data_IF_968523108799
#
_entry.id   IF_968523108799
#
_cell.length_a   1.000
_cell.length_b   1.000
_cell.length_c   1.000
_cell.angle_alpha   90.00
_cell.angle_beta   90.00
_cell.angle_gamma   90.00
#
_symmetry.space_group_name_H-M   'P 1'
#
loop_
_entity.id
_entity.type
_entity.pdbx_description
1 polymer ?
#
# COMPACT_ATOMS: atom_id res chain seq x y z
N UNK A 1 -26.42 -48.92 3.14
CA UNK A 1 -26.61 -49.99 4.23
C UNK A 1 -25.37 -49.14 4.88
N UNK A 2 -25.87 -49.06 6.27
CA UNK A 2 -24.96 -48.52 7.83
C UNK A 2 -24.30 -49.76 8.03
N UNK A 3 -22.57 -49.12 7.83
CA UNK A 3 -21.42 -49.97 8.14
C UNK A 3 -21.80 -50.54 8.93
N UNK A 4 -22.27 -50.48 10.09
CA UNK A 4 -22.94 -51.68 11.29
C UNK A 4 -23.50 -52.88 10.71
N UNK A 5 -24.81 -52.82 9.96
CA UNK A 5 -25.03 -54.18 9.02
C UNK A 5 -24.44 -55.08 8.00
N UNK A 6 -23.32 -53.82 7.55
CA UNK A 6 -22.38 -54.69 6.94
C UNK A 6 -21.37 -55.58 7.67
N UNK A 7 -21.14 -54.97 8.66
CA UNK A 7 -20.24 -55.70 9.86
C UNK A 7 -20.79 -57.06 10.25
N UNK A 8 -22.07 -56.77 10.66
CA UNK A 8 -22.84 -57.83 11.11
C UNK A 8 -22.61 -58.88 9.91
N UNK A 9 -23.18 -58.64 9.10
CA UNK A 9 -23.08 -59.73 8.16
C UNK A 9 -22.01 -60.69 7.70
N UNK A 10 -20.76 -59.44 7.68
CA UNK A 10 -19.41 -60.35 7.47
C UNK A 10 -19.17 -61.41 8.58
N UNK A 11 -19.59 -60.92 9.72
CA UNK A 11 -19.08 -61.73 10.94
C UNK A 11 -20.25 -63.02 11.40
N UNK A 12 -21.46 -62.93 10.94
CA UNK A 12 -22.03 -64.04 10.41
C UNK A 12 -21.60 -65.53 9.58
N UNK A 13 -21.24 -64.69 8.31
CA UNK A 13 -20.82 -65.56 7.30
C UNK A 13 -19.64 -65.97 7.65
N UNK A 14 -18.60 -65.45 8.54
CA UNK A 14 -17.37 -66.17 9.35
C UNK A 14 -17.79 -66.91 9.76
N UNK A 15 -18.66 -66.83 10.83
CA UNK A 15 -18.96 -67.95 11.68
C UNK A 15 -19.09 -69.29 11.22
N UNK A 16 -20.45 -69.02 9.86
CA UNK A 16 -20.99 -70.24 9.73
C UNK A 16 -19.70 -70.85 8.97
N UNK A 17 -19.14 -70.15 7.88
CA UNK A 17 -17.86 -70.64 7.76
C UNK A 17 -16.91 -71.65 8.56
N UNK A 18 -16.47 -71.07 9.67
CA UNK A 18 -15.85 -71.67 10.69
C UNK A 18 -16.26 -73.10 11.16
N UNK A 19 -17.89 -73.09 11.48
CA UNK A 19 -18.30 -74.42 12.19
C UNK A 19 -18.75 -74.54 11.02
N UNK A 20 -18.79 -74.62 10.16
CA UNK A 20 -18.50 -75.74 8.92
C UNK A 20 -17.11 -76.35 8.28
N UNK A 21 -16.15 -75.61 8.80
CA UNK A 21 -15.23 -76.59 8.42
C UNK A 21 -14.66 -77.31 9.48
N UNK A 22 -15.21 -76.77 11.10
CA UNK A 22 -14.78 -77.68 12.33
C UNK A 22 -15.56 -79.00 12.26
N UNK A 23 -16.58 -78.87 11.86
CA UNK A 23 -17.88 -79.98 11.76
C UNK A 23 -17.30 -80.69 11.00
N UNK A 24 -16.59 -80.49 9.74
CA UNK A 24 -15.58 -81.49 8.52
C UNK A 24 -14.67 -81.83 9.39
N UNK A 25 -13.41 -81.26 10.04
CA UNK A 25 -12.62 -81.89 10.56
C UNK A 25 -12.78 -82.62 11.67
N UNK A 26 -14.06 -82.21 12.48
CA UNK A 26 -14.50 -83.16 14.01
C UNK A 26 -14.66 -84.65 12.92
N UNK A 27 -15.69 -84.97 12.09
CA UNK A 27 -15.93 -85.93 11.20
C UNK A 27 -14.81 -86.75 11.32
N UNK A 28 -13.58 -86.10 10.41
CA UNK A 28 -12.45 -86.35 9.98
C UNK A 28 -12.06 -87.71 11.09
N UNK A 29 -11.64 -86.42 12.31
CA UNK A 29 -10.65 -87.09 13.59
C UNK A 29 -11.45 -88.26 14.41
N UNK A 30 -12.80 -87.94 14.10
CA UNK A 30 -13.63 -89.27 14.91
C UNK A 30 -14.05 -90.51 13.79
N UNK A 31 -13.74 -90.12 12.86
CA UNK A 31 -13.21 -91.48 11.61
C UNK A 31 -11.87 -92.37 11.81
N UNK A 32 -10.88 -91.40 12.24
CA UNK A 32 -9.58 -91.90 11.73
C UNK A 32 -9.32 -92.15 14.03
N UNK A 33 -9.77 -91.75 14.46
CA UNK A 33 -9.25 -91.84 15.82
C UNK A 33 -10.22 -93.34 17.04
N UNK A 34 -11.87 -93.51 16.45
CA UNK A 34 -12.87 -94.43 17.02
C UNK A 34 -13.31 -95.29 16.18
N UNK A 35 -13.01 -95.75 14.57
CA UNK A 35 -13.11 -96.86 13.86
C UNK A 35 -12.17 -97.49 13.08
N UNK A 36 -12.16 -98.99 13.46
CA UNK A 36 -11.19 -100.37 13.17
C UNK A 36 -12.36 -100.97 12.80
N UNK A 37 -13.28 -100.86 11.49
CA UNK A 37 -14.01 -101.58 11.00
C UNK A 37 -15.18 -101.12 10.26
N UNK A 38 -16.26 -100.09 10.31
CA UNK A 38 -16.83 -99.80 9.89
C UNK A 38 -16.83 -98.07 8.87
N UNK A 39 -16.33 -98.24 7.93
CA UNK A 39 -16.62 -97.31 6.59
C UNK A 39 -17.46 -96.85 6.55
N UNK A 40 -17.81 -95.16 6.34
CA UNK A 40 -19.04 -94.24 6.86
C UNK A 40 -18.35 -94.11 5.53
N UNK A 41 -19.08 -94.72 4.30
CA UNK A 41 -18.56 -94.73 3.00
C UNK A 41 -17.30 -94.43 2.05
N UNK A 42 -17.02 -95.19 0.86
CA UNK A 42 -15.74 -94.93 0.49
C UNK A 42 -15.44 -93.32 0.09
N UNK A 43 -14.13 -93.11 -0.01
CA UNK A 43 -14.04 -91.79 -0.11
C UNK A 43 -14.71 -91.01 -1.82
N UNK A 44 -14.92 -92.18 -2.54
CA UNK A 44 -15.63 -91.54 -3.73
C UNK A 44 -17.11 -91.79 -3.18
N UNK A 45 -17.49 -91.72 -2.51
CA UNK A 45 -19.17 -91.39 -2.12
C UNK A 45 -19.27 -89.65 -1.51
N UNK A 46 -18.06 -89.43 -0.09
CA UNK A 46 -18.32 -88.29 -0.18
C UNK A 46 -17.55 -86.87 -1.03
N UNK A 47 -16.77 -87.95 -1.97
CA UNK A 47 -16.48 -87.27 -3.32
C UNK A 47 -17.60 -86.64 -4.02
N UNK A 48 -18.49 -87.37 -4.63
CA UNK A 48 -20.06 -87.24 -4.89
C UNK A 48 -20.76 -86.79 -4.31
N UNK A 49 -20.88 -86.38 -3.05
CA UNK A 49 -21.86 -85.84 -2.21
C UNK A 49 -21.14 -84.35 -1.95
N UNK A 50 -20.08 -84.07 -1.72
CA UNK A 50 -19.20 -83.01 -2.08
C UNK A 50 -19.60 -82.30 -3.61
N UNK A 51 -19.63 -82.67 -4.21
CA UNK A 51 -19.57 -82.53 -5.65
C UNK A 51 -20.67 -81.84 -5.77
N UNK A 52 -22.43 -82.73 -5.47
CA UNK A 52 -23.60 -82.29 -5.52
C UNK A 52 -23.85 -81.24 -4.53
N UNK A 53 -23.35 -81.02 -3.41
CA UNK A 53 -23.05 -79.64 -2.28
C UNK A 53 -22.76 -78.72 -3.03
N UNK A 54 -21.60 -78.75 -3.56
CA UNK A 54 -20.64 -77.86 -4.70
C UNK A 54 -21.36 -77.16 -5.71
N UNK A 55 -21.84 -78.21 -6.47
CA UNK A 55 -22.54 -78.18 -7.39
C UNK A 55 -23.88 -77.08 -7.65
N UNK A 56 -24.49 -77.22 -6.51
CA UNK A 56 -25.82 -76.25 -6.05
C UNK A 56 -25.26 -75.19 -5.44
N UNK A 57 -23.81 -74.87 -4.26
CA UNK A 57 -23.60 -73.63 -3.67
C UNK A 57 -22.54 -72.53 -4.83
N UNK A 58 -21.79 -73.25 -5.57
CA UNK A 58 -21.15 -72.82 -6.50
C UNK A 58 -21.99 -72.16 -7.29
N UNK A 59 -23.09 -72.25 -8.20
CA UNK A 59 -24.05 -71.23 -9.02
C UNK A 59 -24.24 -70.21 -8.21
N UNK A 60 -24.91 -70.20 -6.63
CA UNK A 60 -25.49 -69.75 -5.83
C UNK A 60 -24.73 -68.37 -5.00
N UNK A 61 -23.07 -68.77 -4.75
CA UNK A 61 -22.36 -68.24 -4.44
C UNK A 61 -21.33 -67.25 -5.84
N UNK A 62 -22.00 -68.12 -6.94
CA UNK A 62 -21.34 -67.26 -8.15
C UNK A 62 -22.41 -65.79 -8.63
N UNK A 63 -23.47 -65.96 -8.57
CA UNK A 63 -24.80 -64.85 -8.28
C UNK A 63 -24.69 -64.39 -7.38
N UNK A 64 -24.57 -64.72 -5.89
CA UNK A 64 -24.22 -63.53 -4.93
C UNK A 64 -23.30 -62.65 -4.66
N UNK A 65 -22.00 -63.22 -5.55
CA UNK A 65 -20.62 -62.58 -5.91
C UNK A 65 -20.99 -61.49 -6.89
N UNK A 66 -21.69 -61.87 -7.93
CA UNK A 66 -22.28 -60.57 -8.61
C UNK A 66 -22.70 -59.52 -8.54
N UNK A 67 -23.77 -60.05 -7.74
CA UNK A 67 -24.57 -59.10 -6.89
C UNK A 67 -23.82 -58.19 -6.09
N UNK A 68 -23.33 -58.64 -5.21
CA UNK A 68 -22.21 -57.99 -4.37
C UNK A 68 -21.16 -56.83 -5.47
N UNK A 69 -20.80 -57.27 -6.58
CA UNK A 69 -19.79 -56.59 -6.73
C UNK A 69 -20.62 -55.82 -7.49
N UNK A 70 -21.72 -55.57 -7.94
CA UNK A 70 -22.35 -54.45 -8.32
C UNK A 70 -22.85 -53.33 -7.97
N UNK A 71 -22.98 -53.86 -6.66
CA UNK A 71 -23.47 -53.48 -5.35
C UNK A 71 -22.26 -52.44 -5.15
N UNK A 72 -20.99 -52.86 -5.08
CA UNK A 72 -19.85 -51.72 -4.77
C UNK A 72 -19.61 -51.01 -6.11
N UNK A 73 -19.91 -51.89 -7.19
CA UNK A 73 -19.30 -50.62 -8.04
C UNK A 73 -20.49 -49.43 -7.76
N UNK A 74 -21.67 -49.88 -7.54
CA UNK A 74 -22.28 -48.51 -7.56
C UNK A 74 -22.42 -47.57 -6.12
N UNK A 75 -21.76 -48.28 -5.11
CA UNK A 75 -20.89 -47.35 -4.49
C UNK A 75 -20.05 -46.36 -4.61
N UNK A 76 -19.32 -46.91 -5.14
CA UNK A 76 -18.39 -46.13 -5.86
C UNK A 76 -18.23 -45.29 -6.81
N UNK A 77 -19.18 -45.60 -7.35
CA UNK A 77 -20.02 -44.59 -8.30
C UNK A 77 -20.28 -42.83 -7.70
N UNK A 78 -21.01 -43.06 -7.00
CA UNK A 78 -21.57 -42.63 -5.84
C UNK A 78 -20.55 -41.72 -5.21
N UNK A 79 -19.45 -42.45 -4.38
CA UNK A 79 -18.90 -41.73 -3.83
C UNK A 79 -18.01 -40.85 -4.68
N UNK A 80 -17.42 -41.12 -5.71
CA UNK A 80 -16.86 -40.75 -7.03
C UNK A 80 -17.51 -39.50 -7.56
N UNK A 81 -18.80 -39.46 -7.66
CA UNK A 81 -20.00 -38.25 -7.76
C UNK A 81 -20.05 -37.51 -7.22
N UNK A 82 -19.50 -37.71 -5.87
CA UNK A 82 -19.77 -36.72 -4.29
C UNK A 82 -18.65 -35.95 -4.32
N UNK A 83 -16.92 -36.84 -4.33
CA UNK A 83 -16.27 -36.22 -4.35
C UNK A 83 -15.55 -35.09 -5.78
N UNK A 84 -16.23 -35.92 -6.70
CA UNK A 84 -16.18 -35.29 -7.71
C UNK A 84 -16.63 -33.23 -7.44
N UNK A 85 -18.12 -33.57 -7.35
CA UNK A 85 -18.81 -32.28 -7.22
C UNK A 85 -18.44 -31.39 -5.19
N UNK A 86 -17.42 -32.12 -4.74
CA UNK A 86 -16.71 -31.24 -3.46
C UNK A 86 -15.67 -30.69 -3.66
N UNK A 87 -14.79 -31.12 -5.20
CA UNK A 87 -13.41 -30.85 -5.66
C UNK A 87 -13.99 -29.45 -6.64
N UNK A 88 -15.67 -29.47 -7.41
CA UNK A 88 -15.95 -28.75 -7.97
C UNK A 88 -16.43 -27.12 -7.18
N UNK A 89 -16.44 -27.73 -6.34
CA UNK A 89 -17.24 -26.64 -5.10
C UNK A 89 -15.88 -26.21 -4.44
N UNK A 90 -14.93 -26.87 -4.48
CA UNK A 90 -13.92 -26.22 -3.97
C UNK A 90 -12.95 -25.54 -4.37
N UNK A 91 -12.87 -25.60 -5.91
CA UNK A 91 -12.26 -25.25 -6.84
C UNK A 91 -12.90 -23.63 -7.40
N UNK A 92 -14.20 -23.95 -7.33
CA UNK A 92 -14.80 -22.35 -7.14
C UNK A 92 -14.78 -21.63 -6.61
N UNK A 93 -14.25 -22.17 -5.06
CA UNK A 93 -14.38 -21.14 -4.12
C UNK A 93 -12.87 -20.57 -4.06
N UNK A 94 -12.31 -21.89 -4.57
CA UNK A 94 -10.72 -20.91 -4.77
C UNK A 94 -10.46 -20.11 -6.05
N UNK A 95 -11.14 -19.78 -6.94
CA UNK A 95 -11.42 -19.15 -7.47
C UNK A 95 -11.20 -17.53 -7.30
N UNK A 96 -12.83 -17.79 -6.59
CA UNK A 96 -13.34 -16.54 -5.99
C UNK A 96 -12.64 -15.87 -4.89
N UNK A 97 -11.62 -17.05 -4.28
CA UNK A 97 -10.77 -16.08 -2.90
C UNK A 97 -9.64 -15.78 -3.98
N UNK A 98 -9.01 -16.29 -4.83
CA UNK A 98 -7.72 -15.79 -5.47
C UNK A 98 -8.60 -14.77 -6.33
N UNK A 99 -9.90 -14.41 -7.27
CA UNK A 99 -10.32 -12.96 -7.72
C UNK A 99 -9.93 -11.92 -6.85
N UNK A 100 -11.33 -12.64 -5.24
CA UNK A 100 -11.14 -11.17 -4.08
C UNK A 100 -9.60 -10.89 -3.52
N UNK A 101 -8.49 -11.44 -3.39
CA UNK A 101 -7.53 -11.46 -3.09
C UNK A 101 -6.90 -10.52 -4.06
N UNK A 102 -6.75 -10.79 -5.47
CA UNK A 102 -6.53 -9.41 -6.57
C UNK A 102 -6.98 -8.59 -6.57
N UNK A 103 -8.37 -8.17 -6.22
CA UNK A 103 -8.83 -6.93 -5.70
C UNK A 103 -8.67 -5.93 -4.66
N UNK A 104 -8.49 -7.31 -3.30
CA UNK A 104 -7.72 -6.23 -2.41
C UNK A 104 -6.30 -6.17 -2.50
N UNK A 105 -5.54 -6.60 -3.25
CA UNK A 105 -3.92 -6.30 -3.34
C UNK A 105 -4.42 -4.78 -4.28
N UNK A 106 -4.98 -4.97 -5.38
CA UNK A 106 -5.20 -3.95 -6.02
C UNK A 106 -5.30 -2.23 -4.95
N UNK A 107 -6.58 -2.72 -4.26
CA UNK A 107 -6.88 -1.16 -3.15
C UNK A 107 -5.61 -0.92 -2.85
N UNK A 108 -5.15 -1.93 -2.19
CA UNK A 108 -3.71 -2.05 -1.06
C UNK A 108 -2.78 -1.13 -1.89
N UNK A 109 -2.57 -1.42 -3.25
CA UNK A 109 -1.54 -0.72 -3.93
C UNK A 109 -1.74 0.33 -4.18
N UNK A 110 -2.98 1.02 -4.63
CA UNK A 110 -3.86 2.24 -4.70
C UNK A 110 -4.08 3.20 -3.68
N UNK A 111 -4.38 2.66 -2.23
CA UNK A 111 -4.00 3.38 -1.07
C UNK A 111 -2.72 3.36 -0.86
N UNK A 112 -1.56 2.64 -1.20
CA UNK A 112 -0.30 3.14 -0.83
C UNK A 112 0.58 4.01 -1.84
N UNK A 113 0.32 4.01 -2.90
CA UNK A 113 0.46 5.03 -3.33
C UNK A 113 -0.15 6.19 -3.43
N UNK A 114 -1.23 6.47 -2.88
CA UNK A 114 -2.15 7.79 -2.84
C UNK A 114 -1.49 7.96 -1.14
N UNK A 115 -0.85 7.22 -0.21
CA UNK A 115 -0.07 7.29 1.16
C UNK A 115 1.40 8.27 0.70
N UNK A 116 1.54 7.04 -0.25
CA UNK A 116 3.20 7.99 -0.37
C UNK A 116 2.72 9.28 -1.24
N UNK A 117 2.16 9.57 -1.92
CA UNK A 117 2.09 10.66 -2.98
C UNK A 117 1.85 11.72 -2.06
N UNK A 118 0.81 11.65 -0.87
CA UNK A 118 0.41 12.50 -0.19
C UNK A 118 1.18 12.96 1.45
N UNK A 119 2.44 11.88 1.52
CA UNK A 119 3.32 12.15 2.35
C UNK A 119 4.78 12.87 1.32
N UNK A 120 4.96 12.52 0.18
CA UNK A 120 5.89 13.22 0.06
C UNK A 120 5.09 15.15 -0.37
N UNK A 121 4.04 15.31 -0.85
CA UNK A 121 3.05 16.30 -0.75
C UNK A 121 3.67 17.42 0.13
N UNK A 122 3.46 16.25 1.77
CA UNK A 122 3.70 16.87 3.05
C UNK A 122 4.75 17.80 3.03
N UNK A 123 6.01 16.48 2.81
CA UNK A 123 7.35 16.72 2.86
C UNK A 123 7.54 18.13 2.27
N UNK A 124 7.33 18.14 0.91
CA UNK A 124 7.68 19.44 0.39
C UNK A 124 7.04 20.16 1.01
N UNK A 125 5.98 20.17 1.41
CA UNK A 125 5.24 21.65 1.62
C UNK A 125 5.91 22.20 3.10
N UNK A 126 6.25 21.41 3.77
CA UNK A 126 7.22 21.85 5.30
C UNK A 126 8.60 21.85 4.57
N UNK A 127 9.47 21.54 3.95
CA UNK A 127 10.56 22.12 3.01
C UNK A 127 10.54 23.70 2.40
N UNK A 128 9.39 23.52 1.63
CA UNK A 128 9.05 25.00 0.68
C UNK A 128 8.36 26.07 2.31
N UNK A 129 8.23 25.82 3.17
CA UNK A 129 7.55 26.54 4.08
C UNK A 129 8.89 27.40 4.98
N UNK A 130 9.94 25.69 5.52
CA UNK A 130 10.86 26.21 6.13
C UNK A 130 11.87 26.99 4.99
N UNK A 131 12.29 26.45 3.95
CA UNK A 131 13.13 27.63 2.87
C UNK A 131 12.35 28.87 3.08
N UNK A 132 11.07 29.01 2.89
CA UNK A 132 10.41 30.34 2.80
C UNK A 132 10.68 31.25 4.29
N UNK A 133 10.66 30.74 5.74
CA UNK A 133 11.19 31.25 6.92
C UNK A 133 12.52 31.65 6.92
N UNK A 134 13.76 31.06 5.84
CA UNK A 134 15.01 31.06 6.33
C UNK A 134 15.52 31.88 5.25
N UNK A 135 14.50 32.62 3.39
CA UNK A 135 14.81 33.44 3.21
C UNK A 135 14.08 34.77 4.11
N UNK A 136 12.96 34.71 4.40
CA UNK A 136 12.62 35.83 5.40
C UNK A 136 13.46 35.76 6.33
N UNK A 137 14.11 35.51 6.91
CA UNK A 137 15.02 35.75 8.16
C UNK A 137 16.59 36.17 7.43
N UNK A 138 16.59 35.62 6.48
CA UNK A 138 17.90 36.31 5.54
C UNK A 138 17.88 37.79 5.30
N UNK A 139 16.26 38.33 4.32
CA UNK A 139 15.74 39.68 3.78
C UNK A 139 16.46 40.36 5.21
N UNK A 140 15.41 39.53 6.70
CA UNK A 140 15.24 40.51 7.70
C UNK A 140 16.82 41.00 8.35
N UNK A 141 17.99 40.15 7.96
CA UNK A 141 19.50 40.21 8.75
C UNK A 141 20.05 41.49 7.60
N UNK A 142 19.88 41.18 6.52
CA UNK A 142 20.33 41.92 5.11
C UNK A 142 19.44 43.40 5.20
N UNK A 143 17.82 44.06 6.01
CA UNK A 143 17.62 45.03 6.04
C UNK A 143 18.25 45.38 6.98
N UNK A 144 18.59 44.79 8.29
CA UNK A 144 19.35 45.21 9.43
C UNK A 144 20.82 45.87 9.45
N UNK A 145 21.47 45.23 8.16
CA UNK A 145 23.04 45.55 8.46
C UNK A 145 23.16 46.71 8.20
N UNK A 146 24.42 47.26 8.81
CA UNK A 146 25.00 49.02 8.64
C UNK A 146 24.61 49.46 6.87
N UNK A 147 24.22 50.51 6.56
CA UNK A 147 24.32 51.19 5.04
C UNK A 147 24.49 51.95 5.40
N UNK A 148 24.17 52.93 5.67
CA UNK A 148 24.74 54.81 5.96
C UNK A 148 25.27 54.69 7.20
N UNK A 149 25.99 55.80 7.09
CA UNK A 149 26.88 56.75 8.23
C UNK A 149 26.44 57.75 8.06
N UNK A 150 25.76 58.36 9.30
CA UNK A 150 25.44 60.14 9.32
C UNK A 150 25.74 60.38 11.15
N UNK A 151 26.61 61.16 11.24
CA UNK A 151 26.78 61.77 12.58
C UNK A 151 27.68 60.83 13.50
N UNK A 152 28.54 59.91 12.91
CA UNK A 152 28.90 58.96 13.49
C UNK A 152 28.45 57.70 13.87
N UNK A 153 26.96 57.54 13.56
CA UNK A 153 26.01 56.75 13.63
C UNK A 153 25.57 55.90 12.42
N UNK A 154 25.58 54.70 12.60
CA UNK A 154 25.25 53.65 11.61
C UNK A 154 23.71 53.29 11.45
N UNK A 155 23.04 53.78 10.47
CA UNK A 155 21.78 53.61 10.20
C UNK A 155 21.63 52.49 9.17
N UNK A 156 20.57 51.18 9.22
CA UNK A 156 20.45 49.82 8.60
C UNK A 156 19.45 50.92 7.48
N UNK A 157 19.04 49.71 6.44
CA UNK A 157 17.98 50.14 5.01
C UNK A 157 16.41 50.25 5.85
N UNK A 158 16.11 49.69 6.78
CA UNK A 158 15.45 49.27 7.66
C UNK A 158 15.26 50.67 8.24
N UNK A 159 16.19 51.53 8.76
CA UNK A 159 16.02 52.77 9.35
C UNK A 159 16.24 53.97 8.91
N UNK A 160 16.65 54.05 7.38
CA UNK A 160 16.33 54.84 6.17
C UNK A 160 14.52 54.48 6.35
N UNK A 161 14.21 53.49 5.64
CA UNK A 161 12.49 53.06 4.94
C UNK A 161 11.42 53.76 6.18
N UNK A 162 12.17 53.57 7.13
CA UNK A 162 11.21 53.79 8.35
C UNK A 162 11.21 54.50 9.09
N UNK A 163 11.77 55.25 8.89
CA UNK A 163 12.04 56.40 9.82
C UNK A 163 12.64 56.47 11.43
N UNK A 164 13.60 55.27 11.78
CA UNK A 164 13.31 54.98 13.09
C UNK A 164 13.68 55.82 14.04
N UNK A 165 14.78 56.32 13.47
CA UNK A 165 15.78 57.46 14.45
C UNK A 165 15.62 58.72 13.78
N UNK A 166 14.96 59.23 13.46
CA UNK A 166 15.32 61.09 13.20
C UNK A 166 16.17 61.43 12.25
N UNK A 167 16.05 60.49 11.06
CA UNK A 167 16.95 60.85 9.79
C UNK A 167 16.50 62.04 9.43
N UNK A 168 17.07 63.16 8.99
CA UNK A 168 16.44 64.36 8.51
C UNK A 168 16.20 63.87 6.96
N UNK A 169 15.16 64.69 6.44
CA UNK A 169 14.55 64.13 5.33
C UNK A 169 15.59 64.04 3.96
N UNK A 170 16.75 65.62 4.02
CA UNK A 170 17.78 65.15 2.94
C UNK A 170 18.73 64.47 2.69
N UNK A 171 18.68 63.71 4.18
CA UNK A 171 19.63 62.52 3.90
C UNK A 171 19.04 61.29 3.74
N UNK A 172 17.87 60.84 3.96
CA UNK A 172 16.87 59.64 3.17
C UNK A 172 16.72 60.52 1.97
N UNK A 173 16.34 61.44 1.28
CA UNK A 173 16.43 61.24 0.13
C UNK A 173 17.17 61.53 -0.91
N UNK A 174 18.33 62.16 -0.58
CA UNK A 174 19.91 61.69 -1.08
C UNK A 174 20.49 59.75 -1.07
N UNK A 175 20.24 59.51 0.23
CA UNK A 175 20.75 57.78 0.53
C UNK A 175 19.35 57.36 -0.64
N UNK A 176 18.53 57.44 -0.46
CA UNK A 176 17.43 57.10 -1.85
C UNK A 176 17.39 57.30 -3.13
N UNK A 177 18.59 58.13 -3.78
CA UNK A 177 18.53 58.60 -4.99
C UNK A 177 19.80 57.69 -5.25
N UNK A 178 20.61 57.46 -4.05
CA UNK A 178 21.92 57.42 -4.17
C UNK A 178 21.70 55.57 -5.05
N UNK A 179 20.85 55.17 -4.02
CA UNK A 179 20.83 53.63 -4.13
C UNK A 179 20.02 53.47 -5.59
N UNK A 180 19.07 53.91 -5.63
CA UNK A 180 18.32 54.27 -7.36
C UNK A 180 19.82 54.15 -8.44
N UNK A 181 20.87 55.08 -8.24
CA UNK A 181 21.71 55.33 -9.02
C UNK A 181 22.77 53.93 -9.02
N UNK A 182 22.94 53.46 -8.10
CA UNK A 182 23.60 51.76 -7.76
C UNK A 182 23.01 51.30 -8.55
N UNK A 183 21.87 50.49 -7.96
CA UNK A 183 21.08 49.84 -8.93
C UNK A 183 21.06 50.07 -10.64
N UNK A 184 21.26 51.01 -11.05
CA UNK A 184 20.95 51.75 -12.44
C UNK A 184 22.44 51.36 -13.45
N UNK A 185 23.53 51.45 -12.19
CA UNK A 185 25.11 51.50 -13.22
C UNK A 185 25.88 50.85 -12.49
N UNK A 186 27.47 51.04 -13.08
CA UNK A 186 28.49 49.72 -12.45
C UNK A 186 29.10 50.89 -11.89
N UNK A 187 29.15 50.81 -10.31
CA UNK A 187 30.39 51.79 -9.57
C UNK A 187 31.67 51.42 -10.14
N UNK A 188 32.65 52.10 -9.87
CA UNK A 188 33.66 52.38 -10.17
C UNK A 188 34.98 52.28 -8.63
N UNK A 189 34.26 53.04 -7.64
CA UNK A 189 34.69 52.24 -6.36
C UNK A 189 34.27 51.25 -5.25
N UNK A 190 34.94 50.54 -4.80
CA UNK A 190 35.15 49.29 -4.44
C UNK A 190 34.25 49.35 -3.40
N UNK A 191 34.04 50.59 -2.49
CA UNK A 191 33.05 50.64 -1.63
C UNK A 191 31.42 50.61 -2.11
N UNK A 192 31.50 51.04 -3.12
CA UNK A 192 30.16 51.38 -3.68
C UNK A 192 29.86 49.77 -3.99
N UNK A 193 30.96 49.75 -4.83
CA UNK A 193 30.37 47.88 -5.27
C UNK A 193 29.69 47.34 -4.72
N UNK A 194 30.52 47.48 -3.18
CA UNK A 194 30.29 46.56 -1.73
C UNK A 194 28.70 46.60 -1.94
N UNK A 195 28.35 48.10 -1.61
CA UNK A 195 27.05 48.28 -1.15
C UNK A 195 26.16 48.00 -2.04
N UNK A 196 26.16 48.11 -3.40
CA UNK A 196 25.42 47.57 -4.79
C UNK A 196 25.59 45.90 -4.46
N UNK A 197 26.42 45.40 -4.37
CA UNK A 197 26.35 43.99 -4.22
C UNK A 197 25.27 43.45 -3.19
N UNK A 198 25.29 44.16 -2.08
CA UNK A 198 24.26 44.04 -0.54
C UNK A 198 23.17 44.66 -0.83
N UNK A 199 22.44 45.17 -1.95
CA UNK A 199 21.47 45.67 -2.41
C UNK A 199 20.94 44.51 -3.28
N UNK A 200 22.00 44.34 -4.03
CA UNK A 200 21.37 43.06 -5.33
C UNK A 200 21.01 41.79 -4.51
N UNK A 201 21.84 41.42 -3.37
CA UNK A 201 21.64 40.63 -3.00
C UNK A 201 20.06 40.58 -1.74
N UNK A 202 19.51 41.46 -1.89
CA UNK A 202 18.14 41.83 -0.98
C UNK A 202 17.50 41.52 -2.45
N UNK A 203 17.59 41.85 -3.33
CA UNK A 203 17.10 41.69 -4.38
C UNK A 203 16.80 40.19 -4.77
N UNK A 204 17.46 39.77 -5.24
CA UNK A 204 17.78 38.04 -5.32
C UNK A 204 17.06 37.34 -4.22
N UNK A 205 16.76 37.78 -3.16
CA UNK A 205 16.37 37.17 -1.73
C UNK A 205 15.51 37.04 -1.59
N UNK A 206 14.73 38.15 -2.30
CA UNK A 206 12.92 38.51 -2.15
C UNK A 206 12.86 37.99 -3.57
N UNK A 207 13.40 38.14 -4.98
CA UNK A 207 12.88 36.76 -6.01
C UNK A 207 12.64 35.77 -5.77
N UNK A 208 13.63 34.97 -5.09
CA UNK A 208 13.84 33.78 -4.93
C UNK A 208 12.42 33.22 -3.71
N UNK A 209 12.71 34.45 -2.43
CA UNK A 209 10.83 34.44 -1.57
C UNK A 209 9.75 34.27 -2.94
N UNK A 210 9.56 34.99 -3.69
CA UNK A 210 8.76 35.28 -4.80
C UNK A 210 8.23 33.54 -5.43
N UNK A 211 9.37 33.16 -5.61
CA UNK A 211 9.26 31.55 -6.28
C UNK A 211 8.62 30.81 -5.88
N UNK A 212 9.68 30.49 -4.35
CA UNK A 212 9.39 29.31 -2.85
C UNK A 212 7.55 29.68 -3.27
N UNK A 213 7.16 31.33 -2.82
CA UNK A 213 5.92 31.07 -2.48
C UNK A 213 4.75 30.83 -3.47
N UNK A 214 5.22 31.00 -4.95
CA UNK A 214 4.43 30.30 -6.17
C UNK A 214 4.27 28.37 -5.61
N UNK A 215 4.90 28.50 -5.31
CA UNK A 215 5.77 26.65 -5.57
C UNK A 215 4.55 26.68 -3.65
N UNK A 216 4.72 27.08 -2.93
CA UNK A 216 4.18 26.61 -1.75
C UNK A 216 2.60 27.15 -1.20
N UNK A 217 1.86 28.63 -1.98
CA UNK A 217 0.56 28.95 -2.15
C UNK A 217 0.00 27.47 -2.39
N UNK A 218 -0.40 27.31 -3.69
CA UNK A 218 -1.25 25.70 -3.90
C UNK A 218 -1.16 24.42 -2.65
N UNK A 219 -0.13 24.91 -1.76
CA UNK A 219 -0.18 23.59 -1.12
C UNK A 219 -0.44 23.85 0.52
N UNK A 220 -1.18 25.42 0.23
CA UNK A 220 -1.71 25.41 1.82
C UNK A 220 -2.70 25.97 1.49
N UNK A 221 -3.81 24.96 2.43
CA UNK A 221 -4.96 24.20 2.37
C UNK A 221 -5.71 25.64 2.70
N UNK A 222 -5.96 26.06 3.65
CA UNK A 222 -6.20 27.28 4.39
C UNK A 222 -6.26 28.59 3.43
N UNK A 223 -7.12 29.34 2.91
CA UNK A 223 -6.95 30.64 2.25
C UNK A 223 -6.74 32.03 3.19
N UNK A 224 -6.77 31.71 4.53
CA UNK A 224 -6.13 32.44 5.31
C UNK A 224 -4.77 32.18 5.55
N UNK A 225 -4.57 30.87 5.32
CA UNK A 225 -2.63 31.33 5.30
C UNK A 225 -1.86 31.45 4.16
N UNK A 226 -2.78 31.27 2.80
CA UNK A 226 -2.18 32.26 1.91
C UNK A 226 -2.06 33.56 2.17
N UNK A 227 -3.08 33.74 2.64
CA UNK A 227 -3.23 35.63 2.44
C UNK A 227 -2.03 36.31 3.24
N UNK A 228 -2.09 35.48 4.45
CA UNK A 228 -0.98 35.74 5.82
C UNK A 228 0.65 35.61 5.10
N UNK A 229 0.74 34.79 4.32
CA UNK A 229 1.99 34.98 3.59
C UNK A 229 2.14 36.04 2.35
N UNK A 230 1.05 35.85 1.86
CA UNK A 230 0.95 36.97 0.54
C UNK A 230 1.52 37.99 1.38
N UNK A 231 1.01 38.90 2.07
CA UNK A 231 0.42 39.95 3.24
C UNK A 231 2.59 40.33 3.54
N UNK A 232 3.17 39.21 3.78
CA UNK A 232 3.88 39.24 4.17
C UNK A 232 5.33 39.79 3.12
N UNK A 233 4.66 38.50 2.29
CA UNK A 233 5.66 38.54 0.99
C UNK A 233 5.47 40.05 -0.13
N UNK A 234 4.31 40.52 -0.29
CA UNK A 234 3.73 41.96 -0.57
C UNK A 234 4.29 42.86 -0.05
N UNK A 235 4.30 43.02 1.97
CA UNK A 235 5.05 44.03 2.21
C UNK A 235 6.56 44.16 2.24
N UNK A 236 7.33 43.17 1.92
CA UNK A 236 9.00 43.04 1.62
C UNK A 236 9.07 43.29 0.09
N UNK A 237 8.41 42.91 -0.57
CA UNK A 237 8.61 43.76 -1.93
C UNK A 237 8.26 45.15 -1.96
N UNK A 238 7.09 46.02 -1.26
CA UNK A 238 7.13 47.12 -0.99
C UNK A 238 8.24 47.69 -0.29
N UNK A 239 8.42 47.24 0.89
CA UNK A 239 9.96 47.55 1.36
C UNK A 239 10.58 47.61 -0.03
N UNK A 240 11.25 46.99 -0.78
CA UNK A 240 12.15 46.69 -1.26
C UNK A 240 11.87 48.06 -2.96
N UNK A 241 10.64 48.10 -3.38
CA UNK A 241 10.26 49.22 -4.03
C UNK A 241 10.56 50.62 -3.31
N UNK A 242 9.75 50.88 -2.09
CA UNK A 242 10.20 52.39 -1.38
C UNK A 242 11.68 52.47 -1.10
N UNK A 243 12.94 51.43 -1.52
CA UNK A 243 14.10 51.62 -1.44
C UNK A 243 14.68 51.82 -2.65
N UNK A 244 14.10 51.91 -3.37
CA UNK A 244 14.14 51.97 -5.06
C UNK A 244 14.87 50.38 -5.72
N UNK A 245 15.47 49.52 -4.69
CA UNK A 245 15.83 48.12 -4.63
C UNK A 245 15.24 47.44 -6.31
N UNK A 246 14.11 47.66 -6.08
CA UNK A 246 12.77 47.29 -7.09
C UNK A 246 12.64 48.10 -7.85
N UNK A 247 12.49 47.79 -9.38
CA UNK A 247 11.97 49.05 -10.56
C UNK A 247 10.15 48.81 -10.14
N UNK A 248 9.55 49.75 -10.84
CA UNK A 248 8.00 49.57 -10.40
C UNK A 248 7.30 48.54 -11.32
N UNK A 249 8.17 48.42 -12.80
CA UNK A 249 7.59 46.68 -13.43
C UNK A 249 8.19 45.67 -12.79
N UNK A 250 9.25 45.63 -11.83
CA UNK A 250 9.04 44.11 -10.92
C UNK A 250 8.46 44.29 -9.69
N UNK A 251 8.43 45.18 -8.94
CA UNK A 251 7.60 45.31 -7.94
C UNK A 251 6.14 44.63 -8.38
N UNK A 252 5.18 45.38 -9.69
CA UNK A 252 4.37 44.72 -10.02
C UNK A 252 3.91 43.75 -10.52
N UNK A 253 5.17 43.19 -11.35
CA UNK A 253 5.20 41.50 -11.62
C UNK A 253 5.27 40.99 -10.16
N UNK A 254 5.85 41.39 -9.19
CA UNK A 254 6.11 40.43 -7.92
C UNK A 254 4.33 40.56 -7.51
N UNK A 255 3.56 41.58 -7.56
CA UNK A 255 2.34 41.40 -7.25
C UNK A 255 1.44 40.81 -7.76
N UNK A 256 1.28 40.84 -9.12
CA UNK A 256 0.43 40.07 -10.06
C UNK A 256 0.90 38.34 -9.98
N UNK A 257 2.30 37.84 -9.07
CA UNK A 257 2.44 36.89 -8.80
C UNK A 257 1.79 36.33 -7.41
N UNK A 258 2.05 37.09 -6.18
CA UNK A 258 1.29 36.78 -5.18
C UNK A 258 -0.63 36.57 -5.38
N UNK A 259 -0.69 37.43 -5.96
CA UNK A 259 -2.39 38.24 -5.98
C UNK A 259 -3.07 36.81 -6.81
N UNK A 260 -2.35 36.23 -8.34
CA UNK A 260 -3.36 35.65 -9.23
C UNK A 260 -3.21 34.19 -8.33
N UNK A 261 -4.48 33.61 -8.29
CA UNK A 261 -5.41 33.27 -7.88
C UNK A 261 -4.97 31.68 -8.18
N UNK A 262 -4.01 30.99 -7.90
CA UNK A 262 -3.88 29.29 -8.21
C UNK A 262 -4.80 28.30 -8.00
N UNK A 263 -5.99 28.11 -7.28
CA UNK A 263 -6.91 27.55 -7.58
C UNK A 263 -7.31 27.09 -9.13
N UNK A 264 -6.74 27.03 -10.30
CA UNK A 264 -6.64 26.19 -11.68
C UNK A 264 -5.35 25.12 -11.35
N UNK A 265 -5.62 23.95 -11.46
CA UNK A 265 -4.88 22.49 -11.77
C UNK A 265 -4.34 23.44 -12.85
N UNK A 266 -2.79 23.01 -12.78
CA UNK A 266 -2.01 23.06 -14.22
C UNK A 266 -2.81 21.73 -14.86
N UNK A 267 -3.59 21.42 -15.67
CA UNK A 267 -4.27 19.97 -16.21
C UNK A 267 -2.96 19.85 -17.32
#
# INVERSE_FOLDING_TARGET
MTESKFNSLVKTIGIFVALGVAVVIFIYMYQFLFNKGYVLGGTAAFGAFGDYIGGILNPILGFATVILLIYSIRIQMKELRESTIALKASQIAHEELAKTSKKELSIIEQGHLNQQSALKREALRNQLTENAENIIKTYDKLMNLPYVNASHTQFSLRDLLYNLTQLNDNTVENNIANISNLMGTEPSKRNEQAKKLHLESIKKNINQLVLVFLELKPMLEAPSLQKIWGDRLESRVLDCYGLTIFTEEEMERARKLITVDTTRPLI
#
